data_IF_657869723921
#
_entry.id   IF_657869723921
#
_cell.length_a   1.000
_cell.length_b   1.000
_cell.length_c   1.000
_cell.angle_alpha   90.00
_cell.angle_beta   90.00
_cell.angle_gamma   90.00
#
_symmetry.space_group_name_H-M   'P 1'
#
loop_
_entity.id
_entity.type
_entity.pdbx_description
1 polymer ?
#
# COMPACT_ATOMS: atom_id res chain seq x y z
N UNK A 1 -1.37 22.92 -26.67
CA UNK A 1 -2.70 22.55 -26.83
C UNK A 1 -3.54 23.42 -26.74
N UNK A 2 -5.02 23.44 -27.22
CA UNK A 2 -5.67 24.64 -27.72
C UNK A 2 -6.76 24.18 -26.38
N UNK A 3 -7.02 24.85 -25.11
CA UNK A 3 -8.11 24.72 -24.79
C UNK A 3 -9.70 24.24 -25.20
N UNK A 4 -10.17 23.64 -25.07
CA UNK A 4 -11.14 22.87 -25.08
C UNK A 4 -12.78 24.05 -24.96
N UNK A 5 -12.10 25.36 -24.15
CA UNK A 5 -13.28 26.11 -23.81
C UNK A 5 -13.03 27.20 -25.17
N UNK A 6 -11.85 27.38 -25.29
CA UNK A 6 -11.39 28.50 -26.72
C UNK A 6 -12.12 27.92 -28.18
N UNK A 7 -11.87 26.36 -28.10
CA UNK A 7 -12.97 25.60 -29.04
C UNK A 7 -13.96 25.68 -29.12
N UNK A 8 -14.63 25.52 -28.09
CA UNK A 8 -16.41 26.00 -27.99
C UNK A 8 -16.75 27.55 -27.80
N UNK A 9 -15.62 28.10 -27.68
CA UNK A 9 -16.65 29.50 -28.03
C UNK A 9 -16.21 29.98 -29.51
N UNK A 10 -14.91 29.42 -30.26
CA UNK A 10 -14.89 29.99 -31.36
C UNK A 10 -16.73 29.04 -32.26
N UNK A 11 -16.55 27.90 -31.96
CA UNK A 11 -17.39 27.35 -32.76
C UNK A 11 -18.54 27.98 -32.73
N UNK A 12 -19.17 28.41 -31.01
CA UNK A 12 -20.37 29.43 -30.82
C UNK A 12 -20.38 30.74 -31.81
N UNK A 13 -19.76 31.29 -31.79
CA UNK A 13 -19.30 32.56 -32.74
C UNK A 13 -19.54 32.35 -34.01
N UNK A 14 -18.35 31.14 -34.96
CA UNK A 14 -18.98 30.69 -36.01
C UNK A 14 -19.91 30.17 -36.34
N UNK A 15 -20.88 29.44 -35.57
CA UNK A 15 -22.82 29.33 -35.68
C UNK A 15 -23.11 30.68 -35.89
N UNK A 16 -22.70 31.60 -35.23
CA UNK A 16 -23.27 32.82 -34.94
C UNK A 16 -23.31 33.36 -36.40
N UNK A 17 -22.33 33.35 -37.31
CA UNK A 17 -21.62 34.42 -38.11
C UNK A 17 -22.68 33.33 -39.63
N UNK A 18 -22.36 31.80 -39.42
CA UNK A 18 -23.13 31.12 -40.64
C UNK A 18 -24.30 31.84 -40.32
N UNK A 19 -25.07 31.80 -39.77
CA UNK A 19 -26.78 32.11 -39.09
C UNK A 19 -26.94 33.49 -39.89
N UNK A 20 -25.71 34.06 -39.85
CA UNK A 20 -26.34 35.91 -39.58
C UNK A 20 -25.35 36.09 -41.55
N UNK A 21 -24.48 35.01 -42.04
CA UNK A 21 -24.43 35.38 -43.62
C UNK A 21 -24.94 34.13 -43.94
N UNK A 22 -26.46 34.47 -44.25
CA UNK A 22 -26.85 33.00 -44.69
C UNK A 22 -26.28 32.86 -46.35
N UNK A 23 -25.39 31.64 -46.47
CA UNK A 23 -24.93 30.93 -47.84
C UNK A 23 -26.18 29.90 -47.73
N UNK A 24 -27.20 29.85 -48.99
CA UNK A 24 -28.21 29.14 -49.02
C UNK A 24 -27.71 27.00 -49.18
N UNK A 25 -26.73 27.09 -49.14
CA UNK A 25 -25.77 25.85 -49.93
C UNK A 25 -25.38 25.20 -48.37
N UNK A 26 -25.04 25.55 -47.59
CA UNK A 26 -24.48 25.39 -45.75
C UNK A 26 -25.69 24.43 -45.76
N UNK A 27 -26.10 23.04 -45.53
CA UNK A 27 -27.00 22.30 -45.30
C UNK A 27 -27.13 21.78 -43.77
N UNK A 28 -26.29 22.66 -42.94
CA UNK A 28 -26.14 22.25 -41.24
C UNK A 28 -27.16 23.07 -40.62
N UNK A 29 -28.70 22.53 -40.25
CA UNK A 29 -29.20 23.18 -39.52
C UNK A 29 -29.32 23.84 -38.24
N UNK A 30 -28.91 25.28 -38.67
CA UNK A 30 -28.71 25.56 -36.91
C UNK A 30 -29.17 25.14 -35.78
N UNK A 31 -30.42 24.41 -35.97
CA UNK A 31 -30.66 23.66 -34.48
C UNK A 31 -29.15 21.88 -33.82
N UNK A 32 -28.75 21.30 -35.03
CA UNK A 32 -27.39 20.50 -35.16
C UNK A 32 -26.00 20.97 -34.52
N UNK A 33 -25.74 22.54 -34.59
CA UNK A 33 -25.27 22.73 -34.44
C UNK A 33 -25.16 23.38 -32.90
N UNK A 34 -26.38 23.92 -32.40
CA UNK A 34 -26.60 24.38 -31.06
C UNK A 34 -26.67 22.93 -30.09
N UNK A 35 -27.02 21.64 -30.69
CA UNK A 35 -27.04 20.60 -29.64
C UNK A 35 -25.92 20.24 -29.75
N UNK A 36 -24.84 20.23 -30.70
CA UNK A 36 -23.62 20.01 -31.18
C UNK A 36 -22.33 20.37 -29.59
N UNK A 37 -23.08 21.92 -29.97
CA UNK A 37 -22.29 23.36 -28.76
C UNK A 37 -22.53 23.17 -27.27
N UNK A 38 -23.80 22.01 -26.95
CA UNK A 38 -24.54 21.57 -25.86
C UNK A 38 -24.03 20.80 -25.07
N UNK A 39 -24.01 19.44 -25.99
CA UNK A 39 -23.09 18.48 -25.90
C UNK A 39 -21.73 18.85 -25.54
N UNK A 40 -20.91 19.26 -25.88
CA UNK A 40 -19.66 19.94 -26.19
C UNK A 40 -19.39 20.48 -24.84
N UNK A 41 -20.10 21.67 -24.16
CA UNK A 41 -20.22 22.15 -22.65
C UNK A 41 -20.21 21.23 -21.68
N UNK A 42 -21.34 20.04 -22.14
CA UNK A 42 -21.81 18.86 -21.31
C UNK A 42 -20.27 18.32 -20.80
N UNK A 43 -19.48 17.98 -22.38
CA UNK A 43 -18.79 16.98 -22.05
C UNK A 43 -17.60 17.64 -21.01
N UNK A 44 -17.26 18.90 -21.43
CA UNK A 44 -16.55 19.71 -20.81
C UNK A 44 -16.66 19.34 -19.37
N UNK A 45 -17.68 19.48 -18.86
CA UNK A 45 -17.68 19.29 -17.47
C UNK A 45 -17.74 17.88 -16.71
N UNK A 46 -17.99 17.24 -17.29
CA UNK A 46 -17.80 15.59 -17.21
C UNK A 46 -16.10 15.50 -16.80
N UNK A 47 -15.66 16.23 -18.14
CA UNK A 47 -13.84 16.29 -17.80
C UNK A 47 -13.67 16.80 -16.75
N UNK A 48 -14.15 18.02 -16.13
CA UNK A 48 -13.76 18.64 -15.51
C UNK A 48 -13.92 17.80 -13.74
N UNK A 49 -15.34 16.95 -13.69
CA UNK A 49 -15.29 16.48 -12.79
C UNK A 49 -14.51 15.50 -12.46
N UNK A 50 -14.02 15.00 -13.64
CA UNK A 50 -12.99 13.36 -13.49
C UNK A 50 -11.72 13.99 -13.23
N UNK A 51 -11.60 14.79 -13.77
CA UNK A 51 -9.77 15.98 -13.20
C UNK A 51 -10.11 16.09 -11.69
N UNK A 52 -11.08 16.60 -11.43
CA UNK A 52 -10.91 16.93 -9.54
C UNK A 52 -10.89 15.56 -9.06
N UNK A 53 -11.23 14.90 -9.40
CA UNK A 53 -11.59 13.13 -8.82
C UNK A 53 -10.70 12.88 -8.89
N UNK A 54 -9.65 12.38 -9.66
CA UNK A 54 -8.03 12.05 -10.51
C UNK A 54 -7.09 12.57 -9.03
N UNK A 55 -7.37 14.10 -9.46
CA UNK A 55 -6.37 14.85 -8.20
C UNK A 55 -7.12 14.73 -6.77
N UNK A 56 -8.04 14.22 -6.04
CA UNK A 56 -8.40 13.85 -4.64
C UNK A 56 -8.52 12.67 -4.45
N UNK A 57 -8.51 11.73 -5.48
CA UNK A 57 -7.71 9.88 -5.31
C UNK A 57 -6.19 9.90 -5.60
N UNK A 58 -5.76 10.89 -6.26
CA UNK A 58 -3.98 11.14 -6.20
C UNK A 58 -3.24 11.58 -5.15
N UNK A 59 -3.89 12.39 -4.28
CA UNK A 59 -3.61 12.82 -2.98
C UNK A 59 -4.00 12.34 -1.60
N UNK A 60 -5.31 11.16 -2.16
CA UNK A 60 -5.45 10.23 -0.83
C UNK A 60 -4.65 8.69 -1.02
N UNK A 61 -3.98 8.53 -2.08
CA UNK A 61 -3.45 7.19 -2.49
C UNK A 61 -1.60 7.65 -2.28
N UNK A 62 -1.08 9.35 -2.41
CA UNK A 62 -0.20 9.34 -2.17
C UNK A 62 0.32 9.42 -0.46
N UNK A 63 -1.33 9.79 0.30
CA UNK A 63 -1.27 9.74 1.67
C UNK A 63 -1.01 8.49 2.45
N UNK A 64 -1.74 7.20 1.51
CA UNK A 64 -1.89 6.37 2.10
C UNK A 64 -0.57 5.06 2.09
N UNK A 65 0.32 5.47 0.83
CA UNK A 65 1.93 4.94 0.62
C UNK A 65 2.62 5.96 1.37
N UNK A 66 2.70 6.60 1.92
CA UNK A 66 3.19 7.48 2.98
C UNK A 66 3.52 6.92 4.43
N UNK A 67 1.95 6.69 4.61
CA UNK A 67 1.49 5.97 5.99
C UNK A 67 2.05 4.32 5.83
N UNK A 68 2.01 3.81 4.74
CA UNK A 68 2.09 2.19 4.57
C UNK A 68 4.13 2.10 4.59
N UNK A 69 4.62 3.26 4.20
CA UNK A 69 6.30 3.43 4.13
C UNK A 69 6.34 3.46 5.86
N UNK A 70 6.00 4.32 6.54
CA UNK A 70 6.31 4.37 7.84
C UNK A 70 5.79 3.12 8.11
N UNK A 71 4.42 2.55 8.43
CA UNK A 71 4.56 1.57 9.15
C UNK A 71 5.50 0.25 8.67
N UNK A 72 5.70 -0.05 7.56
CA UNK A 72 6.50 -0.96 6.98
C UNK A 72 8.41 -0.59 7.53
N UNK A 73 8.65 0.50 7.80
CA UNK A 73 9.77 1.42 8.74
C UNK A 73 9.68 0.64 9.69
N UNK A 74 8.26 1.05 10.62
CA UNK A 74 8.76 0.26 12.49
C UNK A 74 8.23 -0.99 12.70
N UNK A 75 7.64 -1.77 11.74
CA UNK A 75 7.15 -3.27 11.69
C UNK A 75 8.79 -4.33 11.10
N UNK A 76 9.57 -3.53 10.43
CA UNK A 76 11.05 -4.05 10.43
C UNK A 76 11.86 -3.87 11.69
N UNK A 77 12.20 -2.30 12.43
CA UNK A 77 12.58 -2.20 13.75
C UNK A 77 11.92 -3.30 15.00
N UNK A 78 10.84 -3.26 15.07
CA UNK A 78 10.10 -4.02 15.78
C UNK A 78 10.82 -5.32 15.38
N UNK A 79 11.05 -6.31 14.40
CA UNK A 79 11.00 -7.35 13.84
C UNK A 79 12.83 -7.55 14.31
N UNK A 80 13.53 -6.65 14.01
CA UNK A 80 15.39 -6.84 13.95
C UNK A 80 15.45 -6.74 15.73
N UNK A 81 14.34 -5.64 16.54
CA UNK A 81 14.58 -6.00 17.92
C UNK A 81 13.97 -7.23 18.48
N UNK A 82 13.19 -8.36 17.96
CA UNK A 82 12.98 -9.52 18.35
C UNK A 82 13.52 -10.27 17.89
N UNK A 83 14.46 -10.64 16.85
CA UNK A 83 15.36 -11.36 16.49
C UNK A 83 16.91 -10.98 16.81
N UNK A 84 16.83 -9.99 17.37
CA UNK A 84 17.85 -9.57 18.58
C UNK A 84 18.03 -10.18 19.99
N UNK A 85 16.41 -10.13 20.34
CA UNK A 85 15.90 -11.00 22.11
C UNK A 85 16.82 -12.31 22.18
N UNK A 86 17.70 -12.35 23.03
CA UNK A 86 17.86 -13.51 24.28
C UNK A 86 17.57 -13.53 24.92
N UNK A 87 17.37 -14.45 25.26
CA UNK A 87 16.91 -14.81 27.20
C UNK A 87 18.41 -16.20 27.48
N UNK A 88 18.19 -15.52 28.66
CA UNK A 88 19.39 -16.46 29.44
C UNK A 88 18.49 -17.30 30.29
N UNK A 89 18.90 -18.74 30.63
CA UNK A 89 18.05 -19.80 31.08
C UNK A 89 18.45 -19.43 32.38
N UNK A 90 17.35 -19.45 33.27
CA UNK A 90 17.40 -19.61 34.93
C UNK A 90 18.32 -20.75 35.48
N UNK A 91 19.44 -20.12 36.32
CA UNK A 91 20.80 -20.46 37.22
C UNK A 91 20.21 -21.70 37.55
N UNK A 92 18.90 -21.75 38.02
CA UNK A 92 18.33 -23.38 38.83
C UNK A 92 18.48 -24.62 37.58
N UNK A 93 17.99 -24.07 36.51
CA UNK A 93 17.62 -24.74 35.77
C UNK A 93 18.93 -25.45 34.68
N UNK A 94 19.99 -24.34 34.86
CA UNK A 94 21.17 -24.75 34.08
C UNK A 94 21.60 -25.60 34.86
N UNK A 95 22.22 -25.53 36.24
CA UNK A 95 22.63 -26.29 37.13
C UNK A 95 22.12 -27.79 37.16
N UNK A 96 20.36 -27.56 36.80
CA UNK A 96 19.87 -29.21 37.20
C UNK A 96 20.08 -30.46 35.81
N UNK A 97 20.27 -29.12 34.87
CA UNK A 97 20.77 -29.93 33.04
C UNK A 97 22.01 -30.05 33.52
N UNK A 98 23.05 -29.69 33.94
CA UNK A 98 24.48 -30.35 34.16
C UNK A 98 24.57 -31.30 35.05
N UNK A 99 23.72 -31.70 36.26
CA UNK A 99 23.92 -32.13 37.17
C UNK A 99 23.35 -33.86 36.75
N UNK A 100 22.40 -33.38 36.01
CA UNK A 100 21.34 -34.98 35.15
C UNK A 100 22.47 -35.09 33.63
N UNK A 101 23.53 -34.44 32.98
CA UNK A 101 24.22 -35.04 32.42
C UNK A 101 25.80 -35.71 32.94
N UNK A 102 26.02 -35.11 33.92
CA UNK A 102 27.07 -36.06 35.08
C UNK A 102 26.72 -37.38 35.18
N UNK A 103 25.25 -37.47 36.28
CA UNK A 103 24.82 -38.40 36.68
C UNK A 103 23.89 -39.69 35.60
N UNK A 104 23.50 -39.55 34.62
CA UNK A 104 22.84 -40.36 33.81
C UNK A 104 23.91 -41.02 32.98
N UNK A 105 23.52 -42.21 32.38
CA UNK A 105 24.45 -42.62 31.38
C UNK A 105 23.95 -41.91 29.76
N UNK A 106 24.90 -41.70 29.09
CA UNK A 106 24.43 -40.87 27.71
C UNK A 106 23.20 -41.61 27.27
N UNK A 107 23.37 -42.99 26.94
CA UNK A 107 21.92 -43.31 26.40
C UNK A 107 20.47 -42.79 27.09
N UNK A 108 20.60 -42.65 28.31
CA UNK A 108 19.31 -42.58 29.65
C UNK A 108 19.50 -41.30 28.94
N UNK A 109 20.38 -39.70 29.22
CA UNK A 109 19.99 -38.62 29.15
C UNK A 109 19.64 -38.23 27.42
N UNK A 110 20.33 -39.03 26.30
CA UNK A 110 19.71 -38.75 24.96
C UNK A 110 18.06 -39.10 25.12
N UNK A 111 17.45 -40.01 25.92
CA UNK A 111 16.09 -40.29 25.96
C UNK A 111 15.15 -39.56 26.50
N UNK A 112 15.66 -38.64 27.89
CA UNK A 112 15.21 -37.55 28.56
C UNK A 112 14.44 -36.63 27.24
N UNK A 113 13.94 -36.54 26.46
CA UNK A 113 13.38 -35.89 25.44
C UNK A 113 13.42 -34.34 26.03
N UNK A 114 14.97 -33.80 25.91
CA UNK A 114 15.20 -32.79 26.12
C UNK A 114 14.71 -31.90 24.32
N UNK A 115 14.48 -32.42 23.61
CA UNK A 115 13.85 -31.71 22.12
C UNK A 115 12.29 -31.37 22.67
N UNK A 116 11.72 -31.88 23.96
CA UNK A 116 10.16 -31.79 24.30
C UNK A 116 10.22 -30.94 25.28
N UNK A 117 11.04 -31.21 26.48
CA UNK A 117 11.14 -30.56 27.77
C UNK A 117 11.93 -28.77 27.65
N UNK A 118 13.15 -28.88 26.94
CA UNK A 118 14.01 -27.93 27.26
C UNK A 118 13.33 -26.82 26.90
N UNK A 119 13.36 -25.56 27.62
CA UNK A 119 12.69 -24.35 27.06
C UNK A 119 13.64 -23.92 26.43
N UNK A 120 15.14 -23.92 26.06
CA UNK A 120 15.76 -23.62 24.87
C UNK A 120 15.11 -23.88 24.06
N UNK A 121 14.50 -25.06 23.46
CA UNK A 121 13.67 -26.02 22.45
C UNK A 121 12.46 -25.33 22.05
N UNK A 122 12.01 -25.47 23.05
CA UNK A 122 10.45 -24.04 23.19
C UNK A 122 10.36 -22.67 22.46
N UNK A 123 11.53 -22.15 23.05
CA UNK A 123 12.18 -20.53 22.78
C UNK A 123 12.67 -20.47 21.81
N UNK A 124 13.14 -21.32 21.53
CA UNK A 124 14.02 -21.74 19.63
C UNK A 124 12.90 -21.74 18.66
N UNK A 125 12.21 -22.70 19.05
CA UNK A 125 10.97 -22.93 18.09
C UNK A 125 9.64 -21.73 18.44
N UNK A 126 9.95 -21.08 19.19
CA UNK A 126 9.49 -19.94 19.07
C UNK A 126 10.18 -18.39 18.48
N UNK A 127 11.38 -18.91 17.95
CA UNK A 127 12.37 -17.61 17.06
C UNK A 127 13.62 -17.15 18.20
N UNK A 128 13.25 -17.46 19.65
CA UNK A 128 13.71 -16.70 20.93
C UNK A 128 15.64 -17.33 20.55
N UNK A 129 16.73 -16.85 20.64
CA UNK A 129 17.88 -17.15 20.75
C UNK A 129 17.93 -17.22 22.14
N UNK A 130 18.37 -18.30 22.59
CA UNK A 130 18.75 -18.99 23.99
C UNK A 130 20.24 -19.18 24.41
N UNK A 131 21.25 -17.98 25.21
CA UNK A 131 22.90 -18.28 25.93
C UNK A 131 22.83 -18.98 27.02
N UNK A 132 23.48 -20.13 26.74
CA UNK A 132 24.01 -21.31 28.04
C UNK A 132 24.74 -20.34 28.61
N UNK A 133 25.24 -19.85 29.60
CA UNK A 133 25.97 -19.99 30.49
C UNK A 133 26.84 -20.26 30.87
N UNK A 134 28.59 -20.43 29.98
CA UNK A 134 29.67 -21.05 30.07
C UNK A 134 30.39 -21.29 31.63
#
# INVERSE_FOLDING_TARGET
MTDITELAQRLKLEVHRAVSDFNPQMNIKTRDLKELVEALASEKRICATWRKTAESTGEKLEKAQETIAFQQGEIKALLSSLESRTVKLPDEVDVLLNHLEDVLPFEVFQLIDAHKWNAVSRLSAAGIKVEQLS
#
